data_IF_434926354758
#
_entry.id   IF_434926354758
#
_cell.length_a   1.000
_cell.length_b   1.000
_cell.length_c   1.000
_cell.angle_alpha   90.00
_cell.angle_beta   90.00
_cell.angle_gamma   90.00
#
_symmetry.space_group_name_H-M   'P 1'
#
loop_
_entity.id
_entity.type
_entity.pdbx_description
1 polymer ?
#
# COMPACT_ATOMS: atom_id res chain seq x y z
N UNK A 1 24.20 10.70 -3.68
CA UNK A 1 23.77 10.98 -2.57
C UNK A 1 24.61 11.23 -1.33
N UNK A 2 25.01 12.26 -0.65
CA UNK A 2 25.88 12.55 0.13
C UNK A 2 25.57 11.52 1.70
N UNK A 3 26.29 11.10 2.69
CA UNK A 3 25.47 10.20 4.32
C UNK A 3 25.35 11.04 4.92
N UNK A 4 25.43 11.96 4.78
CA UNK A 4 24.77 13.59 5.83
C UNK A 4 23.11 13.50 5.56
N UNK A 5 23.14 13.25 4.54
CA UNK A 5 21.30 13.39 4.18
C UNK A 5 20.56 12.16 3.91
N UNK A 6 21.35 11.09 4.20
CA UNK A 6 20.24 10.07 4.72
C UNK A 6 20.07 9.79 6.30
N UNK A 7 20.79 10.55 7.16
CA UNK A 7 20.65 10.63 8.38
C UNK A 7 19.68 11.80 8.57
N UNK A 8 19.24 12.86 7.39
CA UNK A 8 18.40 13.53 7.68
C UNK A 8 16.66 13.28 7.58
N UNK A 9 16.72 12.51 6.10
CA UNK A 9 15.53 12.15 5.96
C UNK A 9 15.27 10.97 6.26
N UNK A 10 16.08 9.98 6.15
CA UNK A 10 15.98 8.82 6.68
C UNK A 10 15.98 8.61 8.13
N UNK A 11 16.23 9.07 8.73
CA UNK A 11 16.14 9.02 10.37
C UNK A 11 15.60 10.35 10.59
N UNK A 12 15.43 11.85 11.40
CA UNK A 12 15.13 12.96 11.76
C UNK A 12 13.78 13.23 10.82
N UNK A 13 13.82 12.85 10.00
CA UNK A 13 11.87 13.26 9.97
C UNK A 13 11.35 12.41 10.06
N UNK A 14 10.85 11.08 10.11
CA UNK A 14 9.79 9.81 10.20
C UNK A 14 9.77 10.39 11.99
N UNK A 15 11.42 10.46 12.56
CA UNK A 15 11.33 10.78 14.02
C UNK A 15 10.15 12.11 14.32
N UNK A 16 10.56 12.90 13.66
CA UNK A 16 9.70 14.45 13.73
C UNK A 16 8.21 13.43 13.72
N UNK A 17 7.81 13.22 12.70
CA UNK A 17 6.70 12.79 12.66
C UNK A 17 6.28 12.42 13.50
N UNK A 18 6.62 11.04 13.99
CA UNK A 18 6.34 10.29 15.03
C UNK A 18 6.48 11.02 16.26
N UNK A 19 7.16 12.00 16.72
CA UNK A 19 7.68 12.81 17.96
C UNK A 19 6.15 13.60 17.98
N UNK A 20 5.85 14.38 16.87
CA UNK A 20 4.38 14.74 16.81
C UNK A 20 3.08 14.94 17.10
N UNK A 21 3.15 13.20 16.98
CA UNK A 21 2.06 12.28 17.05
C UNK A 21 1.73 12.04 17.95
N UNK A 22 2.72 11.61 18.98
CA UNK A 22 3.29 10.96 19.97
C UNK A 22 3.20 9.62 19.95
N UNK A 23 3.63 9.41 18.74
CA UNK A 23 3.56 7.68 18.22
C UNK A 23 5.45 6.99 18.86
N UNK A 24 5.01 5.72 18.56
CA UNK A 24 6.32 5.16 18.38
C UNK A 24 6.71 4.61 16.92
N UNK A 25 7.67 4.59 16.65
CA UNK A 25 8.65 4.68 15.31
C UNK A 25 9.44 3.26 15.61
N UNK A 26 9.01 2.23 14.95
CA UNK A 26 9.73 0.74 14.90
C UNK A 26 9.72 0.40 13.26
N UNK A 27 10.92 0.37 12.72
CA UNK A 27 11.74 0.07 11.05
C UNK A 27 11.11 -1.70 11.27
N UNK A 28 10.62 -2.41 9.91
CA UNK A 28 10.07 -3.52 9.81
C UNK A 28 10.75 -3.92 8.26
N UNK A 29 10.87 -5.11 8.60
CA UNK A 29 11.59 -6.15 7.21
C UNK A 29 10.81 -7.09 6.88
N UNK A 30 9.98 -7.68 6.37
CA UNK A 30 9.65 -9.18 6.09
C UNK A 30 10.32 -9.93 6.33
N UNK A 31 11.88 -9.67 5.51
CA UNK A 31 13.43 -10.79 5.37
C UNK A 31 13.81 -10.46 6.56
N UNK A 32 13.97 -10.21 7.42
CA UNK A 32 14.36 -10.02 8.49
C UNK A 32 13.41 -10.59 9.97
N UNK A 33 13.58 -12.01 10.31
CA UNK A 33 12.57 -12.68 10.85
C UNK A 33 13.13 -11.68 12.89
N UNK A 34 14.01 -11.35 12.60
CA UNK A 34 14.39 -10.57 14.12
C UNK A 34 13.40 -9.37 14.32
N UNK A 35 13.28 -8.73 13.04
CA UNK A 35 12.02 -7.36 12.88
C UNK A 35 10.74 -8.01 12.83
N UNK A 36 10.63 -8.97 12.28
CA UNK A 36 9.14 -9.51 12.47
C UNK A 36 8.71 -9.61 13.67
N UNK A 37 9.55 -10.41 14.49
CA UNK A 37 9.31 -10.66 16.19
C UNK A 37 9.06 -9.27 16.93
N UNK A 38 9.98 -8.42 16.95
CA UNK A 38 9.63 -6.99 17.38
C UNK A 38 8.92 -6.48 17.45
N UNK A 39 8.47 -6.56 15.85
CA UNK A 39 7.12 -5.77 15.68
C UNK A 39 5.61 -6.46 15.96
N UNK A 40 6.01 -7.87 16.58
CA UNK A 40 4.58 -8.31 16.99
C UNK A 40 4.75 -8.20 18.14
N UNK A 41 6.13 -8.16 18.78
CA UNK A 41 5.76 -8.12 20.19
C UNK A 41 5.19 -6.13 20.09
N UNK A 42 5.43 -5.33 20.00
CA UNK A 42 5.49 -4.11 19.86
C UNK A 42 3.85 -3.96 20.07
N UNK A 43 3.18 -4.72 18.60
CA UNK A 43 1.73 -4.95 18.63
C UNK A 43 1.20 -5.42 19.56
N UNK A 44 1.43 -6.59 20.50
CA UNK A 44 0.70 -7.51 21.35
C UNK A 44 1.10 -6.31 22.52
N UNK A 45 1.57 -5.43 22.85
CA UNK A 45 2.20 -4.65 24.06
C UNK A 45 0.92 -3.60 23.64
N UNK A 46 0.52 -3.12 22.62
CA UNK A 46 -0.24 -2.15 22.28
C UNK A 46 -1.67 -2.82 22.50
N UNK A 47 -2.10 -4.13 22.37
CA UNK A 47 -3.10 -4.52 21.90
C UNK A 47 -3.60 -5.30 23.29
N UNK A 48 -2.74 -5.36 23.90
CA UNK A 48 -2.92 -6.52 25.49
C UNK A 48 -2.30 -6.13 26.70
N UNK A 49 -1.23 -5.16 26.66
CA UNK A 49 -0.80 -4.64 27.34
C UNK A 49 0.30 -5.53 28.16
N UNK A 50 0.73 -6.49 27.04
CA UNK A 50 2.14 -7.55 27.37
C UNK A 50 3.17 -6.25 27.85
N UNK A 51 4.59 -7.01 28.48
CA UNK A 51 5.52 -6.44 28.70
C UNK A 51 6.19 -5.65 27.30
N UNK A 52 6.31 -4.17 28.01
CA UNK A 52 7.13 -3.30 26.82
C UNK A 52 8.75 -3.60 26.13
N UNK A 53 8.94 -3.84 24.83
CA UNK A 53 10.58 -4.35 24.88
C UNK A 53 10.93 -2.39 24.58
N UNK A 54 11.67 -2.13 26.07
CA UNK A 54 11.86 -0.45 25.80
C UNK A 54 13.24 -0.96 24.94
N UNK A 55 13.73 -0.80 23.54
CA UNK A 55 15.08 -0.62 22.77
C UNK A 55 14.60 0.44 22.20
N UNK A 56 15.52 1.26 22.13
CA UNK A 56 16.22 2.64 21.53
C UNK A 56 17.01 2.38 20.38
N UNK A 57 17.07 2.83 19.25
CA UNK A 57 18.03 2.79 17.97
C UNK A 57 17.73 3.59 17.05
N UNK A 58 18.58 5.13 16.90
CA UNK A 58 18.01 6.20 16.40
C UNK A 58 20.00 6.41 15.14
N UNK A 59 20.34 5.01 15.06
CA UNK A 59 21.54 5.34 14.32
C UNK A 59 20.97 4.70 12.72
N UNK A 60 21.06 5.64 11.95
CA UNK A 60 20.83 5.73 10.51
C UNK A 60 21.40 4.05 9.80
N UNK A 61 22.49 3.54 9.92
CA UNK A 61 23.14 2.34 9.57
C UNK A 61 22.48 1.19 10.46
N UNK A 62 21.40 1.54 11.61
CA UNK A 62 20.57 0.24 12.38
C UNK A 62 18.97 0.17 11.58
N UNK A 63 18.16 -0.87 12.16
CA UNK A 63 16.82 -0.21 12.06
C UNK A 63 16.79 0.29 13.55
N UNK A 64 15.52 1.17 13.03
CA UNK A 64 15.03 2.42 13.81
C UNK A 64 13.95 1.84 14.50
N UNK A 65 14.57 2.18 16.02
CA UNK A 65 13.14 1.79 16.78
C UNK A 65 12.86 2.88 17.78
N UNK A 66 12.12 4.07 18.63
CA UNK A 66 11.86 4.81 18.63
C UNK A 66 10.65 5.31 19.70
N UNK A 67 10.98 4.58 21.06
CA UNK A 67 9.01 4.51 21.70
C UNK A 67 8.91 5.74 21.85
N UNK A 68 7.32 5.98 21.79
CA UNK A 68 7.08 7.70 22.34
C UNK A 68 7.38 8.11 23.66
N UNK A 69 8.16 8.89 23.35
CA UNK A 69 8.65 9.97 24.88
C UNK A 69 10.19 9.47 24.41
N UNK A 70 11.04 8.69 23.93
CA UNK A 70 12.16 8.41 24.24
C UNK A 70 13.20 9.40 23.04
N UNK A 71 12.30 10.68 22.52
CA UNK A 71 13.20 11.44 21.66
C UNK A 71 12.66 13.04 21.97
N UNK A 72 13.26 14.09 21.85
CA UNK A 72 13.30 15.51 22.15
C UNK A 72 13.63 15.96 20.33
N UNK A 73 12.78 16.98 20.55
CA UNK A 73 12.56 17.96 19.06
C UNK A 73 14.01 18.60 19.03
N UNK A 74 15.00 18.89 19.90
CA UNK A 74 16.16 19.43 20.06
C UNK A 74 17.32 18.43 19.53
N UNK A 75 16.80 17.00 20.06
CA UNK A 75 17.76 16.30 19.29
C UNK A 75 17.52 16.06 17.77
N UNK A 76 16.32 16.06 17.31
CA UNK A 76 15.82 15.47 16.04
C UNK A 76 16.09 16.74 14.89
N UNK A 77 15.78 18.04 15.72
CA UNK A 77 16.06 19.46 14.96
C UNK A 77 17.71 19.57 14.90
N UNK A 78 18.35 19.30 16.23
CA UNK A 78 19.70 19.93 16.21
C UNK A 78 19.88 21.22 15.96
N UNK A 79 18.90 21.64 16.71
CA UNK A 79 19.51 23.48 16.37
C UNK A 79 18.45 24.08 14.77
N UNK A 80 18.11 23.43 14.36
CA UNK A 80 17.06 23.52 12.84
C UNK A 80 16.05 24.24 13.58
N UNK A 81 15.11 24.79 12.82
CA UNK A 81 13.65 24.99 12.41
C UNK A 81 13.44 24.84 11.19
N UNK A 82 12.97 23.25 11.38
CA UNK A 82 12.61 22.38 10.72
C UNK A 82 10.99 22.18 10.85
N UNK A 83 9.98 22.77 9.63
CA UNK A 83 8.34 22.30 10.27
C UNK A 83 8.07 21.26 9.05
N UNK A 84 6.72 20.96 8.97
CA UNK A 84 6.02 19.52 8.56
C UNK A 84 6.33 20.21 6.88
N UNK A 85 6.36 21.09 6.26
CA UNK A 85 5.85 21.69 5.28
C UNK A 85 7.52 21.75 4.16
N UNK A 86 8.68 21.98 5.51
CA UNK A 86 9.91 21.83 4.94
C UNK A 86 10.49 20.60 4.91
N UNK A 87 10.45 19.40 5.64
CA UNK A 87 10.21 18.47 5.50
C UNK A 87 9.50 17.41 4.05
N UNK A 88 8.21 18.11 4.02
CA UNK A 88 8.11 17.97 3.08
C UNK A 88 8.09 17.99 1.73
N UNK A 89 8.60 19.34 1.89
CA UNK A 89 9.51 20.13 0.15
C UNK A 89 10.74 18.96 0.60
N UNK A 90 11.48 18.39 1.35
CA UNK A 90 13.17 18.02 1.16
C UNK A 90 12.61 16.14 1.00
N UNK A 91 11.69 15.82 1.12
CA UNK A 91 11.21 14.79 1.01
C UNK A 91 10.21 14.46 -0.95
N UNK A 92 9.64 15.89 -1.25
CA UNK A 92 9.67 16.31 -2.56
C UNK A 92 10.62 16.17 -3.69
N UNK A 93 11.85 16.87 -3.03
CA UNK A 93 12.71 17.09 -3.70
C UNK A 93 13.30 16.14 -4.00
N UNK A 94 13.66 14.81 -2.95
CA UNK A 94 14.47 14.25 -3.35
C UNK A 94 14.02 12.71 -3.46
N UNK A 95 13.15 12.22 -2.56
CA UNK A 95 12.22 11.03 -3.63
C UNK A 95 11.08 11.84 -4.39
N UNK A 96 11.19 12.74 -5.07
CA UNK A 96 10.48 12.33 -6.96
C UNK A 96 11.23 11.25 -6.95
N UNK A 97 9.85 10.24 -7.20
CA UNK A 97 10.20 9.00 -7.86
C UNK A 97 10.96 9.84 -8.89
N UNK A 98 12.15 8.89 -9.17
CA UNK A 98 12.90 9.19 -10.80
C UNK A 98 11.51 8.56 -11.37
N UNK A 99 10.86 8.92 -12.15
CA UNK A 99 10.13 8.39 -13.12
C UNK A 99 10.94 7.23 -13.41
N UNK A 100 10.18 6.35 -13.23
CA UNK A 100 10.85 4.88 -13.03
C UNK A 100 11.35 5.20 -14.49
N UNK A 101 12.56 4.36 -14.58
CA UNK A 101 12.88 3.73 -15.92
C UNK A 101 11.62 2.50 -15.62
N UNK A 102 10.29 3.10 -16.21
CA UNK A 102 8.98 2.33 -16.76
C UNK A 102 10.20 1.56 -17.95
N UNK A 103 10.46 0.29 -17.42
CA UNK A 103 10.37 -1.00 -18.30
C UNK A 103 8.64 -1.01 -18.74
N UNK A 104 7.94 -0.17 -19.29
CA UNK A 104 7.23 -0.08 -20.07
C UNK A 104 5.87 1.09 -19.51
N UNK A 105 5.90 2.21 -20.58
CA UNK A 105 4.73 3.14 -20.74
C UNK A 105 4.05 4.31 -20.18
N UNK A 106 5.01 5.32 -20.20
CA UNK A 106 4.22 6.59 -20.59
C UNK A 106 4.28 7.16 -22.05
N UNK A 107 3.20 6.90 -22.28
CA UNK A 107 2.60 8.03 -22.64
C UNK A 107 1.02 8.45 -23.91
N UNK A 108 0.12 8.26 -23.04
CA UNK A 108 -1.25 8.46 -24.01
C UNK A 108 -2.12 8.68 -23.46
N UNK A 109 -2.02 10.03 -22.73
CA UNK A 109 -2.92 10.82 -21.93
C UNK A 109 -4.30 11.18 -21.70
N UNK A 110 -4.94 10.95 -20.40
CA UNK A 110 -5.87 11.66 -20.23
C UNK A 110 -7.20 11.22 -19.73
N UNK A 111 -7.02 11.39 -18.33
CA UNK A 111 -8.37 11.06 -17.30
C UNK A 111 -8.65 10.07 -16.51
N UNK A 112 -8.09 9.81 -15.76
CA UNK A 112 -8.70 8.23 -14.85
C UNK A 112 -9.75 8.12 -14.81
N UNK A 113 -10.85 6.97 -15.62
CA UNK A 113 -11.85 6.54 -14.58
C UNK A 113 -11.57 5.51 -15.09
N UNK A 114 -11.28 4.49 -14.00
CA UNK A 114 -11.16 2.94 -13.92
C UNK A 114 -12.32 2.70 -15.18
N UNK A 115 -12.41 2.05 -16.03
CA UNK A 115 -13.54 1.65 -16.83
C UNK A 115 -14.39 0.90 -15.85
N UNK A 116 -15.74 1.22 -15.80
CA UNK A 116 -17.13 0.34 -15.15
C UNK A 116 -16.43 -1.01 -15.16
N UNK A 117 -16.15 -1.75 -16.39
CA UNK A 117 -15.55 -2.79 -16.38
C UNK A 117 -13.99 -3.01 -16.89
N UNK A 118 -13.31 -3.66 -16.40
CA UNK A 118 -11.94 -3.98 -16.18
C UNK A 118 -11.73 -5.23 -17.04
N UNK A 119 -12.47 -5.86 -17.91
CA UNK A 119 -12.52 -6.79 -18.68
C UNK A 119 -12.92 -6.21 -20.28
N UNK A 120 -12.68 -4.42 -20.22
CA UNK A 120 -12.90 -4.02 -21.29
C UNK A 120 -11.21 -2.92 -21.50
N UNK A 121 -10.45 -2.84 -20.79
CA UNK A 121 -9.10 -2.53 -20.71
C UNK A 121 -8.49 -2.75 -21.97
N UNK A 122 -8.38 -2.40 -22.95
CA UNK A 122 -7.18 -2.63 -24.06
C UNK A 122 -5.65 -3.16 -23.69
N UNK A 123 -5.47 -2.64 -22.53
CA UNK A 123 -4.12 -3.00 -22.05
C UNK A 123 -3.90 -4.31 -21.05
N UNK A 124 -5.43 -5.63 -21.17
CA UNK A 124 -5.54 -6.90 -20.87
C UNK A 124 -6.09 -7.39 -21.69
N UNK A 125 -6.22 -7.28 -22.88
CA UNK A 125 -6.89 -7.96 -24.09
C UNK A 125 -6.12 -9.11 -24.48
N UNK A 126 -6.45 -10.22 -23.96
CA UNK A 126 -6.17 -11.25 -24.03
C UNK A 126 -7.16 -12.73 -24.61
N UNK A 127 -6.86 -12.94 -26.18
CA UNK A 127 -7.38 -12.81 -27.27
C UNK A 127 -8.31 -14.40 -26.74
N UNK A 128 -7.45 -15.22 -25.92
CA UNK A 128 -7.94 -16.61 -25.69
C UNK A 128 -8.63 -16.43 -24.39
N UNK A 129 -8.54 -15.69 -23.99
CA UNK A 129 -9.39 -15.40 -22.65
C UNK A 129 -10.93 -14.95 -22.72
N UNK A 130 -11.08 -13.31 -23.96
CA UNK A 130 -11.97 -13.20 -24.52
C UNK A 130 -12.91 -14.49 -25.29
N UNK A 131 -12.21 -15.51 -26.24
CA UNK A 131 -12.63 -16.17 -26.99
C UNK A 131 -13.57 -17.09 -26.10
N UNK A 132 -13.02 -17.78 -25.01
CA UNK A 132 -13.28 -18.64 -23.74
C UNK A 132 -14.51 -17.59 -23.31
N UNK A 133 -14.45 -16.54 -23.18
CA UNK A 133 -15.71 -15.78 -22.52
C UNK A 133 -16.62 -15.85 -23.41
N UNK A 134 -16.47 -15.20 -24.40
CA UNK A 134 -17.68 -15.30 -25.64
C UNK A 134 -18.12 -16.60 -25.79
N UNK A 135 -17.44 -17.88 -26.14
CA UNK A 135 -18.16 -18.93 -25.86
C UNK A 135 -18.86 -18.80 -24.65
N UNK A 136 -18.78 -19.27 -23.57
CA UNK A 136 -19.34 -19.19 -22.34
C UNK A 136 -20.61 -18.16 -22.34
N UNK A 137 -20.77 -17.23 -22.81
CA UNK A 137 -21.86 -16.49 -22.26
C UNK A 137 -23.04 -16.77 -23.60
N UNK A 138 -22.48 -17.01 -24.77
CA UNK A 138 -23.31 -17.92 -25.98
C UNK A 138 -24.17 -18.96 -25.37
N UNK A 139 -23.37 -19.98 -24.35
CA UNK A 139 -23.91 -20.75 -23.53
C UNK A 139 -24.83 -20.75 -23.02
N UNK A 140 -24.48 -19.65 -21.87
CA UNK A 140 -24.99 -18.76 -21.00
C UNK A 140 -26.69 -18.63 -21.29
N UNK A 141 -26.53 -17.76 -22.76
CA UNK A 141 -27.68 -17.56 -23.00
C UNK A 141 -28.90 -18.29 -23.92
N UNK A 142 -27.87 -19.35 -24.13
CA UNK A 142 -28.56 -20.37 -25.18
C UNK A 142 -29.42 -21.38 -23.87
N UNK A 143 -28.60 -21.65 -22.81
CA UNK A 143 -29.14 -22.25 -21.52
C UNK A 143 -30.73 -20.97 -20.83
N UNK A 144 -30.34 -20.00 -21.05
CA UNK A 144 -31.51 -19.06 -20.26
C UNK A 144 -32.50 -19.38 -21.39
N UNK A 145 -32.80 -19.07 -23.00
CA UNK A 145 -33.50 -19.21 -23.30
C UNK A 145 -34.22 -20.64 -23.10
N UNK A 146 -33.57 -21.88 -23.85
CA UNK A 146 -34.36 -22.86 -22.74
C UNK A 146 -34.56 -23.30 -21.78
N UNK A 147 -34.45 -23.02 -20.63
CA UNK A 147 -34.67 -22.96 -19.71
C UNK A 147 -36.19 -21.71 -19.44
N UNK A 148 -35.90 -20.66 -20.00
CA UNK A 148 -37.44 -19.46 -20.09
C UNK A 148 -38.59 -20.06 -21.00
N UNK A 149 -38.21 -21.19 -21.79
CA UNK A 149 -39.27 -21.82 -23.05
C UNK A 149 -39.05 -23.21 -21.75
N UNK A 150 -38.74 -23.82 -21.27
CA UNK A 150 -38.84 -25.02 -20.56
C UNK A 150 -40.10 -24.72 -19.15
N UNK A 151 -39.47 -23.28 -18.27
CA UNK A 151 -40.38 -22.85 -17.51
C UNK A 151 -41.58 -22.29 -17.97
N UNK A 152 -41.73 -21.73 -19.67
CA UNK A 152 -43.28 -21.83 -19.87
C UNK A 152 -43.56 -22.87 -19.92
N UNK A 153 -43.36 -23.96 -20.49
CA UNK A 153 -43.67 -25.13 -21.11
C UNK A 153 -44.54 -26.03 -19.76
N UNK A 154 -43.79 -25.82 -18.59
CA UNK A 154 -44.13 -26.27 -17.29
C UNK A 154 -45.10 -25.75 -16.88
N UNK A 155 -45.17 -24.44 -16.66
CA UNK A 155 -46.38 -23.38 -16.57
C UNK A 155 -47.58 -23.72 -17.39
N UNK A 156 -47.49 -23.87 -18.24
CA UNK A 156 -48.60 -24.53 -19.39
C UNK A 156 -49.60 -25.82 -19.25
N UNK A 157 -48.33 -26.71 -18.41
CA UNK A 157 -49.06 -28.05 -17.93
C UNK A 157 -49.85 -27.91 -16.78
N UNK A 158 -49.50 -26.92 -16.07
CA UNK A 158 -49.81 -27.00 -14.71
C UNK A 158 -52.03 -26.44 -15.26
N UNK A 159 -52.75 -27.14 -15.74
CA UNK A 159 -54.27 -27.26 -15.82
C UNK A 159 -54.65 -28.55 -15.22
N UNK A 160 -55.67 -28.74 -14.28
CA UNK A 160 -56.77 -27.62 -13.30
C UNK A 160 -56.63 -27.59 -12.30
#
# INVERSE_FOLDING_TARGET
MDRRDWGVVGVRMPTYVAHTNGATLQFFSAKDPGLVKKAKELLGHFAFGTAESRSLSQDYNKPLIIPAGSDSLEAICQGEKHDLQSWGRALETRYVPEEGEEEGEREGGGGGGIPEDPARDPTYAEHDVDNLRAQKDEELERIRREVGRSSTRWAELDLP
#
